data_IF_259503493653
#
_entry.id   IF_259503493653
#
_cell.length_a   1.000
_cell.length_b   1.000
_cell.length_c   1.000
_cell.angle_alpha   90.00
_cell.angle_beta   90.00
_cell.angle_gamma   90.00
#
_symmetry.space_group_name_H-M   'P 1'
#
loop_
_entity.id
_entity.type
_entity.pdbx_description
1 polymer ?
#
# COMPACT_ATOMS: atom_id res chain seq x y z
N UNK A 1 -2.45 37.56 13.65
CA UNK A 1 -1.04 38.90 13.26
C UNK A 1 0.55 38.22 13.39
N UNK A 2 0.21 38.31 11.96
CA UNK A 2 1.69 37.25 11.11
C UNK A 2 1.62 37.67 9.76
N UNK A 3 0.25 38.08 9.01
CA UNK A 3 0.19 38.24 7.50
C UNK A 3 1.49 39.60 7.01
N UNK A 4 1.83 40.39 7.87
CA UNK A 4 2.79 41.57 7.60
C UNK A 4 4.06 40.92 7.42
N UNK A 5 4.57 40.12 7.46
CA UNK A 5 6.36 39.53 7.67
C UNK A 5 6.26 38.66 6.03
N UNK A 6 4.76 38.56 5.08
CA UNK A 6 5.16 38.13 3.96
C UNK A 6 5.02 36.36 3.78
N UNK A 7 5.51 35.60 5.36
CA UNK A 7 5.42 34.41 5.31
C UNK A 7 3.94 33.46 5.97
N UNK A 8 3.62 32.84 4.88
CA UNK A 8 2.70 31.89 4.98
C UNK A 8 2.78 30.70 6.16
N UNK A 9 2.11 30.60 7.13
CA UNK A 9 2.42 29.36 8.21
C UNK A 9 2.43 27.77 7.26
N UNK A 10 3.02 27.37 7.85
CA UNK A 10 2.99 25.60 6.93
C UNK A 10 1.72 24.94 8.07
N UNK A 11 -0.04 25.38 7.32
CA UNK A 11 -0.69 24.77 8.20
C UNK A 11 -1.31 23.24 7.84
N UNK A 12 -1.00 22.48 7.71
CA UNK A 12 -2.03 21.16 7.02
C UNK A 12 -3.60 21.12 7.21
N UNK A 13 -4.26 21.72 8.23
CA UNK A 13 -5.46 21.70 8.33
C UNK A 13 -6.30 23.35 7.65
N UNK A 14 -5.79 23.92 7.24
CA UNK A 14 -6.08 25.33 6.49
C UNK A 14 -5.90 25.34 4.75
N UNK A 15 -5.15 24.42 4.74
CA UNK A 15 -4.59 24.52 3.17
C UNK A 15 -3.92 25.43 2.88
N UNK A 16 -3.06 25.76 3.49
CA UNK A 16 -1.99 27.32 3.48
C UNK A 16 -1.41 27.05 2.02
N UNK A 17 -1.08 28.01 1.21
CA UNK A 17 -0.51 27.69 -0.33
C UNK A 17 1.07 27.05 0.18
N UNK A 18 1.80 27.39 1.31
CA UNK A 18 2.90 27.33 1.82
C UNK A 18 3.24 25.59 1.86
N UNK A 19 1.90 25.04 2.47
CA UNK A 19 1.83 23.85 2.93
C UNK A 19 1.35 22.92 1.58
N UNK A 20 0.97 23.37 0.40
CA UNK A 20 0.45 22.92 -0.67
C UNK A 20 1.87 23.22 -1.83
N UNK A 21 2.58 23.73 -1.66
CA UNK A 21 3.74 23.91 -1.97
C UNK A 21 5.18 22.87 -1.58
N UNK A 22 4.87 23.34 -0.59
CA UNK A 22 5.71 22.07 0.43
C UNK A 22 5.06 20.60 -0.01
N UNK A 23 3.94 19.98 0.21
CA UNK A 23 3.55 18.50 -0.05
C UNK A 23 3.92 18.45 -1.33
N UNK A 24 3.59 19.29 -2.59
CA UNK A 24 3.52 18.98 -3.80
C UNK A 24 4.71 18.84 -4.03
N UNK A 25 6.42 19.96 -3.80
CA UNK A 25 7.72 19.46 -3.55
C UNK A 25 7.96 18.05 -3.29
N UNK A 26 7.51 17.68 -2.25
CA UNK A 26 7.62 16.25 -1.79
C UNK A 26 7.27 15.71 -2.30
N UNK A 27 5.66 15.68 -3.51
CA UNK A 27 5.29 14.59 -4.10
C UNK A 27 6.03 14.50 -5.09
N UNK A 28 6.85 15.49 -5.94
CA UNK A 28 7.35 15.29 -7.07
C UNK A 28 8.80 15.23 -7.13
N UNK A 29 9.55 15.30 -5.69
CA UNK A 29 10.84 14.57 -5.21
C UNK A 29 10.61 12.98 -5.34
N UNK A 30 9.77 12.36 -4.73
CA UNK A 30 9.27 11.24 -4.53
C UNK A 30 8.82 10.53 -5.84
N UNK A 31 8.36 11.12 -6.81
CA UNK A 31 8.10 10.59 -8.30
C UNK A 31 9.14 10.57 -8.96
N UNK A 32 10.03 12.26 -8.55
CA UNK A 32 11.16 11.88 -9.70
C UNK A 32 12.14 11.05 -9.36
N UNK A 33 12.18 10.56 -7.48
CA UNK A 33 13.08 9.41 -7.37
C UNK A 33 12.71 8.14 -7.71
N UNK A 34 11.16 7.83 -7.81
CA UNK A 34 10.63 6.35 -8.41
C UNK A 34 11.33 6.21 -9.53
N UNK A 35 11.28 7.77 -10.88
CA UNK A 35 11.12 7.08 -11.91
C UNK A 35 12.33 7.00 -12.42
N UNK A 36 13.46 7.53 -11.48
CA UNK A 36 14.89 7.88 -11.95
C UNK A 36 15.14 5.83 -11.26
N UNK A 37 14.54 5.69 -10.60
CA UNK A 37 14.83 4.40 -9.79
C UNK A 37 14.64 3.06 -11.00
N UNK A 38 13.42 3.49 -11.84
CA UNK A 38 12.66 2.61 -12.57
C UNK A 38 13.24 2.84 -14.30
N UNK A 39 13.35 3.71 -14.36
CA UNK A 39 13.70 3.80 -15.56
C UNK A 39 15.17 4.09 -15.90
N UNK A 40 16.06 4.58 -14.71
CA UNK A 40 17.55 4.86 -15.30
C UNK A 40 18.27 3.98 -14.67
N UNK A 41 17.77 3.62 -13.89
CA UNK A 41 18.52 2.56 -13.16
C UNK A 41 17.76 0.14 -13.37
N UNK A 42 16.56 0.55 -14.45
CA UNK A 42 15.76 -0.60 -15.13
C UNK A 42 15.67 -1.56 -13.75
N UNK A 43 15.33 -1.33 -12.46
CA UNK A 43 14.93 -1.93 -11.57
C UNK A 43 13.40 -2.27 -11.39
N UNK A 44 13.26 -2.86 -12.60
CA UNK A 44 11.53 -3.55 -12.78
C UNK A 44 10.88 -4.47 -11.80
N UNK A 45 12.14 -5.47 -11.58
CA UNK A 45 11.56 -6.34 -11.12
C UNK A 45 10.55 -6.39 -9.23
N UNK A 46 11.87 -4.99 -8.77
CA UNK A 46 10.72 -4.74 -7.33
C UNK A 46 10.02 -4.60 -7.29
N UNK A 47 9.68 -3.55 -8.32
CA UNK A 47 7.76 -2.96 -8.77
C UNK A 47 6.96 -4.00 -8.81
N UNK A 48 7.45 -5.01 -9.35
CA UNK A 48 6.62 -6.11 -10.16
C UNK A 48 5.29 -6.65 -9.18
N UNK A 49 5.80 -6.83 -7.35
CA UNK A 49 4.76 -7.31 -6.61
C UNK A 49 3.66 -5.89 -6.99
N UNK A 50 4.50 -5.00 -6.34
CA UNK A 50 3.39 -3.74 -6.40
C UNK A 50 2.37 -3.43 -7.61
N UNK A 51 3.05 -3.71 -8.96
CA UNK A 51 2.26 -3.39 -10.45
C UNK A 51 1.33 -4.73 -10.99
N UNK A 52 1.08 -5.74 -10.09
CA UNK A 52 0.38 -6.97 -10.17
C UNK A 52 -1.10 -5.96 -9.03
N UNK A 53 -0.68 -5.69 -7.57
CA UNK A 53 -1.66 -5.02 -7.04
C UNK A 53 -2.00 -3.47 -7.81
N UNK A 54 -1.32 -2.64 -8.22
CA UNK A 54 -1.80 -1.58 -9.25
C UNK A 54 -2.95 -1.86 -10.25
N UNK A 55 -2.59 -2.96 -11.22
CA UNK A 55 -3.44 -3.72 -12.38
C UNK A 55 -5.03 -3.97 -11.78
N UNK A 56 -4.98 -4.47 -10.54
CA UNK A 56 -6.09 -5.01 -9.82
C UNK A 56 -6.78 -4.36 -8.70
N UNK A 57 -6.59 -2.88 -8.72
CA UNK A 57 -6.54 -2.30 -7.73
C UNK A 57 -8.18 -1.98 -7.05
N UNK A 58 -9.37 -2.41 -8.17
CA UNK A 58 -10.42 -2.65 -7.59
C UNK A 58 -10.68 -4.01 -7.55
N UNK A 59 -10.05 -5.00 -7.66
CA UNK A 59 -10.38 -6.40 -7.08
C UNK A 59 -9.74 -7.15 -5.79
N UNK A 60 -8.46 -6.12 -5.46
CA UNK A 60 -8.01 -5.87 -3.99
C UNK A 60 -8.98 -5.02 -2.78
N UNK A 61 -9.76 -3.99 -3.67
CA UNK A 61 -10.41 -2.97 -2.91
C UNK A 61 -11.53 -4.11 -2.41
N UNK A 62 -12.51 -5.02 -3.16
CA UNK A 62 -13.57 -5.44 -2.96
C UNK A 62 -13.08 -6.80 -2.28
N UNK A 63 -12.03 -7.46 -2.49
CA UNK A 63 -11.90 -8.33 -1.62
C UNK A 63 -11.30 -8.22 -0.21
N UNK A 64 -10.59 -6.90 0.42
CA UNK A 64 -10.09 -6.49 1.74
C UNK A 64 -11.49 -6.12 2.38
N UNK A 65 -12.61 -5.69 1.44
CA UNK A 65 -13.68 -5.13 2.22
C UNK A 65 -14.67 -6.66 2.33
N UNK A 66 -14.91 -7.55 1.61
CA UNK A 66 -15.34 -9.16 1.51
C UNK A 66 -14.73 -9.68 1.92
N UNK A 67 -13.19 -10.49 2.16
CA UNK A 67 -12.94 -11.53 2.12
C UNK A 67 -12.10 -11.09 3.53
N UNK A 68 -11.35 -10.04 3.63
CA UNK A 68 -10.40 -10.40 5.24
C UNK A 68 -10.53 -10.92 6.16
N UNK A 69 -12.35 -10.86 6.72
CA UNK A 69 -12.06 -11.53 8.03
C UNK A 69 -12.26 -12.78 8.21
N UNK A 70 -13.08 -13.83 6.78
CA UNK A 70 -13.10 -14.75 6.14
C UNK A 70 -11.52 -15.67 6.17
N UNK A 71 -10.10 -14.77 5.52
CA UNK A 71 -9.00 -14.94 5.30
C UNK A 71 -8.30 -14.97 7.22
N UNK A 72 -8.51 -14.09 7.24
CA UNK A 72 -8.08 -13.93 9.22
C UNK A 72 -8.39 -15.49 10.02
N UNK A 73 -9.82 -15.96 9.93
CA UNK A 73 -10.38 -16.77 10.86
C UNK A 73 -9.75 -18.52 10.01
N UNK A 74 -9.60 -18.30 8.74
CA UNK A 74 -8.86 -19.34 8.40
C UNK A 74 -7.61 -19.49 8.60
N UNK A 75 -6.93 -18.76 8.70
CA UNK A 75 -5.46 -18.63 8.69
C UNK A 75 -5.04 -19.09 10.37
N UNK A 76 -6.01 -18.50 11.15
CA UNK A 76 -5.79 -18.62 12.80
C UNK A 76 -6.06 -20.45 12.61
N UNK A 77 -6.81 -20.69 12.38
CA UNK A 77 -7.31 -22.18 12.55
C UNK A 77 -6.49 -23.14 11.92
N UNK A 78 -5.89 -22.82 10.69
CA UNK A 78 -4.95 -23.77 9.90
C UNK A 78 -3.59 -23.84 10.74
N UNK A 79 -3.21 -22.30 10.91
CA UNK A 79 -2.03 -21.80 11.44
C UNK A 79 -1.75 -21.47 13.04
N UNK A 80 -2.42 -21.22 13.53
CA UNK A 80 -2.57 -20.77 15.30
C UNK A 80 -2.13 -21.08 15.75
N UNK A 81 -1.58 -22.17 15.85
CA UNK A 81 -0.63 -23.06 16.82
C UNK A 81 1.24 -22.66 16.52
N UNK A 82 1.21 -22.39 15.07
CA UNK A 82 2.57 -21.86 14.45
C UNK A 82 2.64 -20.34 15.12
N UNK A 83 1.68 -19.30 14.69
CA UNK A 83 1.59 -18.29 15.76
C UNK A 83 2.04 -17.83 16.98
N UNK A 84 1.56 -19.06 17.80
CA UNK A 84 1.49 -18.91 19.01
C UNK A 84 2.98 -19.56 19.67
N UNK A 85 3.99 -19.84 18.93
CA UNK A 85 5.16 -19.91 18.55
C UNK A 85 6.09 -18.61 18.43
N UNK A 86 5.80 -17.53 17.45
CA UNK A 86 6.40 -16.34 17.78
C UNK A 86 5.78 -15.56 18.74
N UNK A 87 5.12 -15.65 19.69
CA UNK A 87 4.84 -14.65 21.20
C UNK A 87 3.62 -14.17 20.90
N UNK A 88 2.16 -13.69 22.02
CA UNK A 88 1.48 -12.72 21.44
C UNK A 88 1.50 -11.46 20.85
N UNK A 89 2.83 -10.47 20.78
CA UNK A 89 3.07 -9.27 20.45
C UNK A 89 3.19 -9.86 19.04
N UNK A 90 3.42 -11.07 18.35
CA UNK A 90 3.67 -10.61 17.02
C UNK A 90 2.85 -11.42 16.04
N UNK A 91 1.38 -12.15 16.74
CA UNK A 91 0.54 -12.83 16.41
C UNK A 91 -0.28 -11.94 15.50
N UNK A 92 -0.82 -10.99 16.05
CA UNK A 92 -1.47 -9.90 14.56
C UNK A 92 -0.94 -9.15 13.57
N UNK A 93 0.81 -8.70 13.57
CA UNK A 93 1.26 -8.75 12.79
C UNK A 93 1.71 -9.92 12.07
N UNK A 94 1.75 -11.25 12.24
CA UNK A 94 1.87 -12.03 11.40
C UNK A 94 0.55 -12.90 10.43
N UNK A 95 -0.71 -12.51 11.21
CA UNK A 95 -2.28 -13.08 10.50
C UNK A 95 -1.92 -11.73 9.37
N UNK A 96 -1.95 -10.66 9.83
CA UNK A 96 -2.39 -9.38 8.63
C UNK A 96 -1.32 -9.52 7.52
N UNK A 97 0.02 -9.85 7.81
CA UNK A 97 0.71 -10.20 6.42
C UNK A 97 0.92 -11.74 5.66
N UNK A 98 0.36 -12.44 6.52
CA UNK A 98 -0.66 -13.94 5.88
C UNK A 98 -1.56 -13.53 5.18
N UNK A 99 -2.35 -13.10 5.41
CA UNK A 99 -3.94 -12.45 5.02
C UNK A 99 -3.40 -11.41 3.61
N UNK A 100 -2.00 -10.51 3.72
CA UNK A 100 -1.98 -9.30 3.11
C UNK A 100 -0.88 -10.45 1.62
N UNK A 101 -0.10 -11.75 1.95
CA UNK A 101 -0.02 -12.75 1.54
C UNK A 101 -0.58 -13.34 0.45
N UNK A 102 -1.91 -13.79 1.01
CA UNK A 102 -2.98 -14.57 0.44
C UNK A 102 -4.09 -13.57 -0.56
N UNK A 103 -3.78 -12.57 -0.07
CA UNK A 103 -4.38 -11.71 -1.36
C UNK A 103 -3.22 -11.22 -2.79
N UNK A 104 -2.09 -11.09 -1.83
CA UNK A 104 -1.09 -10.65 -3.11
C UNK A 104 -1.45 -11.72 -3.66
N UNK A 105 -1.51 -13.01 -3.44
CA UNK A 105 -1.23 -14.60 -4.50
C UNK A 105 -2.61 -14.91 -5.66
N UNK A 106 -3.60 -14.60 -4.73
CA UNK A 106 -4.70 -14.22 -5.83
C UNK A 106 -5.02 -13.28 -6.43
N UNK A 107 -4.14 -12.09 -6.30
CA UNK A 107 -4.13 -11.09 -7.43
C UNK A 107 -2.98 -11.56 -8.47
N UNK A 108 -1.98 -12.40 -8.13
CA UNK A 108 -0.63 -12.65 -8.84
C UNK A 108 -1.44 -14.04 -9.85
N UNK A 109 -2.11 -14.40 -8.98
CA UNK A 109 -3.26 -15.62 -9.86
C UNK A 109 -4.19 -14.80 -11.15
N UNK A 110 -4.47 -13.85 -10.73
CA UNK A 110 -5.21 -13.30 -11.30
C UNK A 110 -4.76 -12.54 -12.63
N UNK A 111 -3.78 -11.94 -12.37
CA UNK A 111 -2.25 -11.53 -13.12
C UNK A 111 -2.04 -12.24 -14.27
N UNK A 112 -1.71 -13.39 -13.91
CA UNK A 112 -1.08 -14.35 -14.57
C UNK A 112 -2.23 -14.82 -15.96
N UNK A 113 -3.30 -15.31 -15.53
CA UNK A 113 -4.70 -15.51 -15.89
C UNK A 113 -4.95 -13.89 -17.32
N UNK A 114 -4.82 -12.71 -17.16
CA UNK A 114 -5.27 -11.92 -17.73
C UNK A 114 -6.43 -11.47 -17.40
N UNK A 115 -6.94 -11.24 -16.47
CA UNK A 115 -8.15 -11.13 -15.56
C UNK A 115 -8.07 -10.05 -15.02
N UNK A 116 -8.82 -8.71 -16.15
CA UNK A 116 -8.62 -7.09 -15.33
C UNK A 116 -9.57 -6.52 -15.00
N UNK A 117 -10.23 -6.87 -13.91
CA UNK A 117 -12.01 -6.20 -13.63
C UNK A 117 -11.26 -4.79 -14.26
N UNK A 118 -12.20 -4.17 -14.90
CA UNK A 118 -12.76 -2.67 -15.29
C UNK A 118 -13.82 -2.10 -15.28
N UNK A 119 -14.10 -1.03 -14.72
CA UNK A 119 -15.16 -0.17 -14.39
C UNK A 119 -15.36 0.52 -15.38
#
# INVERSE_FOLDING_TARGET
>A
MFQWTGICPIVKRVWTSSYTLYSGGWVVLILAGFYALIEWKGWRDWAFPLVVVGKNSIAIYVMSWTMTGFFLDALDRHFGSVFWIAGPTFRPVLLGFGVMLVFWCILFWMYRRKIFLRI
#
